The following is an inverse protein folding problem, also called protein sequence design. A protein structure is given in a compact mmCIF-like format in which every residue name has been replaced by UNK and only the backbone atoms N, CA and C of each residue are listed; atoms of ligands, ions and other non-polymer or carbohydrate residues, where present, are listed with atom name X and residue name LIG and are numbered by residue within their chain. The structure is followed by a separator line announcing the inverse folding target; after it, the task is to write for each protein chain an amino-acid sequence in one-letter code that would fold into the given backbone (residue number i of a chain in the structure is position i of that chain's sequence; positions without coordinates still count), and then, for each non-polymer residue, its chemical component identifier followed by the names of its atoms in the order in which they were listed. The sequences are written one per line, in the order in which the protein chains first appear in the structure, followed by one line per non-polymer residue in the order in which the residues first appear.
data_IF_865019706792
#
_entry.id   IF_865019706792
#
_cell.length_a   1.000
_cell.length_b   1.000
_cell.length_c   1.000
_cell.angle_alpha   90.00
_cell.angle_beta   90.00
_cell.angle_gamma   90.00
#
_symmetry.space_group_name_H-M   'P 1'
#
loop_
_entity.id
_entity.type
_entity.pdbx_description
1 polymer ?
#
# COMPACT_ATOMS: atom_id res chain seq x y z
N UNK A 1 -13.35 -14.65 -27.24
CA UNK A 1 -12.81 -15.14 -26.16
C UNK A 1 -13.22 -16.25 -25.43
N UNK A 2 -13.11 -17.25 -25.03
CA UNK A 2 -13.77 -18.69 -24.27
C UNK A 2 -14.59 -18.52 -23.13
N UNK A 3 -15.90 -18.58 -22.66
CA UNK A 3 -16.56 -18.66 -21.04
C UNK A 3 -15.55 -18.99 -20.48
N UNK A 4 -14.59 -19.00 -20.37
CA UNK A 4 -13.69 -19.94 -19.11
C UNK A 4 -13.97 -19.27 -18.15
N UNK A 5 -14.46 -19.62 -16.73
CA UNK A 5 -14.85 -19.50 -15.61
C UNK A 5 -13.25 -18.97 -14.52
N UNK A 6 -12.95 -17.69 -13.98
CA UNK A 6 -11.61 -18.06 -13.27
C UNK A 6 -11.37 -18.98 -12.59
N UNK A 7 -12.01 -19.78 -12.04
CA UNK A 7 -11.60 -21.19 -11.39
C UNK A 7 -11.07 -22.21 -12.29
N UNK A 8 -11.35 -22.26 -13.70
CA UNK A 8 -11.08 -22.64 -14.97
C UNK A 8 -9.59 -22.54 -15.56
N UNK A 9 -9.33 -21.30 -15.21
CA UNK A 9 -8.10 -21.20 -15.96
C UNK A 9 -7.13 -21.75 -15.05
N UNK A 10 -6.15 -22.09 -16.19
CA UNK A 10 -4.87 -21.72 -15.88
C UNK A 10 -3.91 -20.90 -15.36
N UNK A 11 -2.73 -21.64 -14.68
CA UNK A 11 -1.34 -20.49 -14.55
C UNK A 11 -0.91 -19.40 -15.58
N UNK A 12 -0.97 -19.85 -16.75
CA UNK A 12 -0.59 -19.11 -18.22
C UNK A 12 -1.74 -18.14 -18.62
N UNK A 13 -2.84 -18.48 -18.40
CA UNK A 13 -4.25 -18.11 -18.75
C UNK A 13 -4.40 -16.74 -17.71
N UNK A 14 -4.57 -16.99 -16.39
CA UNK A 14 -4.16 -16.17 -15.53
C UNK A 14 -3.52 -14.93 -15.41
N UNK A 15 -2.10 -15.39 -15.68
CA UNK A 15 -0.96 -14.22 -16.25
C UNK A 15 -1.43 -13.77 -17.40
N UNK A 16 -1.84 -14.23 -18.26
CA UNK A 16 -2.15 -13.29 -19.69
C UNK A 16 -3.36 -12.46 -19.35
N UNK A 17 -4.40 -12.67 -18.15
CA UNK A 17 -5.21 -12.14 -17.99
C UNK A 17 -5.36 -10.55 -17.24
N UNK A 18 -3.92 -11.16 -16.31
CA UNK A 18 -2.74 -10.15 -15.09
C UNK A 18 -2.53 -8.83 -16.36
N UNK A 19 -1.93 -8.93 -17.13
CA UNK A 19 -1.37 -8.32 -17.97
C UNK A 19 -2.29 -7.75 -19.05
N UNK A 20 -3.49 -8.38 -19.36
CA UNK A 20 -4.19 -7.65 -20.44
C UNK A 20 -5.10 -6.14 -19.15
N UNK A 21 -5.07 -6.33 -17.91
CA UNK A 21 -6.01 -5.64 -17.28
C UNK A 21 -5.05 -4.94 -16.34
N UNK A 22 -3.55 -4.68 -16.69
CA UNK A 22 -2.33 -4.27 -15.95
C UNK A 22 -2.46 -4.44 -14.50
N UNK A 23 -2.95 -5.09 -14.08
CA UNK A 23 -2.86 -5.96 -12.70
C UNK A 23 -1.28 -6.23 -12.15
N UNK A 24 -0.83 -6.47 -13.51
CA UNK A 24 0.71 -6.67 -13.14
C UNK A 24 1.23 -6.61 -14.78
N UNK A 25 2.48 -6.38 -14.97
CA UNK A 25 3.26 -5.69 -15.60
C UNK A 25 4.32 -7.69 -16.35
N UNK A 26 3.62 -7.92 -17.36
CA UNK A 26 4.03 -9.11 -18.01
C UNK A 26 4.19 -9.17 -19.31
N UNK A 27 5.61 -9.90 -19.88
CA UNK A 27 5.35 -9.64 -21.65
C UNK A 27 5.48 -11.29 -22.16
N UNK A 28 5.34 -12.30 -21.11
CA UNK A 28 4.75 -13.30 -21.52
C UNK A 28 4.81 -14.42 -20.16
N UNK A 29 3.99 -15.37 -20.15
CA UNK A 29 4.34 -16.41 -19.19
C UNK A 29 5.85 -17.26 -19.24
N UNK A 30 6.00 -17.46 -20.26
CA UNK A 30 7.59 -17.82 -20.77
C UNK A 30 8.45 -17.48 -20.71
N UNK A 31 8.83 -15.87 -20.21
CA UNK A 31 9.22 -14.91 -20.07
C UNK A 31 10.18 -14.26 -19.19
N UNK A 32 11.17 -14.17 -18.97
CA UNK A 32 11.70 -13.47 -17.80
C UNK A 32 11.03 -11.61 -17.99
N UNK A 33 10.14 -11.07 -16.78
CA UNK A 33 9.70 -9.62 -17.54
C UNK A 33 10.41 -9.02 -17.31
N UNK A 34 10.34 -8.41 -18.61
CA UNK A 34 11.45 -6.84 -19.16
C UNK A 34 11.28 -5.83 -18.24
N UNK A 35 10.31 -5.87 -16.97
CA UNK A 35 9.94 -4.61 -16.56
C UNK A 35 10.79 -4.75 -15.09
N UNK A 36 11.84 -4.14 -15.32
CA UNK A 36 12.80 -3.69 -14.25
C UNK A 36 12.16 -2.33 -13.27
N UNK A 37 11.52 -2.70 -12.55
CA UNK A 37 10.94 -1.71 -11.24
C UNK A 37 11.45 -2.34 -10.23
N UNK A 38 12.48 -1.52 -9.16
CA UNK A 38 12.57 -1.67 -7.38
C UNK A 38 11.10 -2.14 -7.08
N UNK A 39 9.97 -1.34 -7.09
CA UNK A 39 8.93 -1.81 -6.38
C UNK A 39 8.48 -3.06 -7.14
N UNK A 40 8.18 -3.21 -8.03
CA UNK A 40 7.83 -4.65 -8.79
C UNK A 40 8.93 -5.66 -8.23
N UNK A 41 9.88 -5.60 -8.14
CA UNK A 41 11.23 -6.77 -7.86
C UNK A 41 10.47 -7.25 -5.95
N UNK A 42 10.03 -6.00 -5.43
CA UNK A 42 9.74 -6.07 -4.11
C UNK A 42 8.82 -7.30 -3.72
N UNK A 43 7.78 -7.01 -4.81
CA UNK A 43 6.45 -7.76 -4.52
C UNK A 43 6.30 -8.96 -5.50
N UNK A 44 6.65 -9.26 -6.57
CA UNK A 44 7.09 -10.51 -7.25
C UNK A 44 8.33 -11.08 -7.08
N UNK A 45 8.42 -12.49 -7.37
CA UNK A 45 9.44 -12.96 -6.99
C UNK A 45 9.12 -14.23 -8.70
N UNK A 46 10.08 -14.69 -9.20
CA UNK A 46 10.03 -15.30 -9.99
C UNK A 46 10.70 -16.63 -10.05
N UNK A 47 9.92 -17.85 -9.85
CA UNK A 47 10.58 -19.17 -9.74
C UNK A 47 10.25 -20.15 -11.02
N UNK A 48 11.39 -20.88 -10.99
CA UNK A 48 11.50 -21.84 -12.12
C UNK A 48 10.77 -23.53 -11.57
N UNK A 49 10.15 -24.20 -12.60
CA UNK A 49 9.49 -25.31 -12.46
C UNK A 49 10.01 -26.30 -13.00
N UNK A 50 10.70 -27.17 -12.87
CA UNK A 50 11.34 -28.18 -13.31
C UNK A 50 10.29 -28.36 -14.39
N UNK A 51 9.09 -29.14 -13.93
CA UNK A 51 7.89 -30.23 -14.69
C UNK A 51 8.09 -29.60 -16.01
N UNK A 52 8.03 -28.19 -16.48
CA UNK A 52 7.30 -28.02 -17.48
C UNK A 52 8.71 -26.80 -18.53
N UNK A 53 9.68 -26.58 -17.92
CA UNK A 53 11.02 -25.41 -18.16
C UNK A 53 9.99 -23.76 -18.15
N UNK A 54 9.23 -23.92 -17.30
CA UNK A 54 8.16 -22.63 -17.52
C UNK A 54 8.54 -21.64 -16.17
N UNK A 55 8.83 -20.58 -16.08
CA UNK A 55 8.66 -19.46 -15.12
C UNK A 55 7.39 -18.78 -14.60
N UNK A 56 6.88 -19.39 -13.23
CA UNK A 56 6.29 -19.23 -12.40
C UNK A 56 6.46 -18.12 -11.38
N UNK A 57 5.41 -16.82 -11.59
CA UNK A 57 5.40 -15.75 -10.86
C UNK A 57 4.57 -16.16 -9.31
N UNK A 58 5.61 -15.59 -8.35
CA UNK A 58 5.43 -15.93 -6.85
C UNK A 58 5.02 -14.34 -6.41
N UNK A 59 3.97 -14.14 -5.20
CA UNK A 59 4.12 -12.93 -4.76
C UNK A 59 5.23 -13.31 -3.73
N UNK A 60 6.38 -12.60 -3.47
CA UNK A 60 7.02 -12.53 -2.20
C UNK A 60 6.99 -11.90 -1.60
N UNK A 61 6.60 -13.02 -0.10
CA UNK A 61 6.80 -12.85 0.83
C UNK A 61 7.65 -11.98 1.75
N UNK A 62 8.11 -10.83 2.19
CA UNK A 62 8.70 -9.80 3.36
C UNK A 62 9.59 -10.99 4.44
N UNK A 63 8.80 -11.97 4.44
CA UNK A 63 9.27 -12.68 5.84
C UNK A 63 9.21 -14.05 5.73
N UNK A 64 8.30 -14.60 4.96
CA UNK A 64 8.15 -15.92 4.82
C UNK A 64 8.72 -16.80 3.59
N UNK A 65 8.51 -18.24 3.88
CA UNK A 65 8.22 -19.28 2.41
C UNK A 65 7.75 -18.90 1.50
N UNK A 66 8.15 -19.14 0.11
CA UNK A 66 6.98 -18.75 -0.75
C UNK A 66 5.71 -19.24 -0.58
N UNK A 67 4.87 -18.72 -1.41
CA UNK A 67 3.38 -19.54 -1.44
C UNK A 67 3.44 -20.79 -2.27
N UNK A 68 3.04 -21.55 -1.70
CA UNK A 68 2.81 -23.07 -2.38
C UNK A 68 2.07 -22.56 -3.65
N UNK A 69 2.10 -23.44 -4.68
CA UNK A 69 1.63 -23.37 -5.59
C UNK A 69 -0.50 -23.57 -5.88
N UNK A 70 -0.99 -23.80 -5.19
CA UNK A 70 -2.50 -23.28 -5.01
C UNK A 70 -3.01 -22.23 -4.47
N UNK A 71 -1.87 -21.71 -3.09
CA UNK A 71 -2.16 -20.59 -2.29
C UNK A 71 -1.76 -18.95 -3.42
N UNK A 72 -0.46 -19.02 -4.11
CA UNK A 72 -0.64 -18.36 -5.32
C UNK A 72 -1.44 -18.46 -6.40
N UNK A 73 -2.18 -19.49 -6.78
CA UNK A 73 -3.36 -18.99 -7.69
C UNK A 73 -4.50 -18.58 -7.29
N UNK A 74 -4.75 -18.79 -5.90
CA UNK A 74 -6.12 -18.24 -4.95
C UNK A 74 -5.72 -16.83 -5.05
N UNK A 75 -4.74 -16.60 -4.67
CA UNK A 75 -4.13 -15.11 -4.58
C UNK A 75 -4.24 -14.02 -5.93
N UNK A 76 -3.94 -14.75 -6.64
CA UNK A 76 -4.07 -14.26 -8.08
C UNK A 76 -5.33 -14.24 -9.01
N UNK A 77 -6.07 -15.34 -8.48
CA UNK A 77 -7.56 -14.87 -8.67
C UNK A 77 -8.25 -14.77 -8.05
N UNK A 78 -8.20 -13.89 -6.99
CA UNK A 78 -8.84 -12.95 -5.42
C UNK A 78 -8.32 -11.62 -6.75
N UNK A 79 -6.90 -11.41 -6.74
CA UNK A 79 -6.25 -9.99 -7.12
C UNK A 79 -7.30 -10.06 -8.69
N UNK A 80 -7.14 -10.76 -9.29
CA UNK A 80 -8.16 -10.10 -10.57
C UNK A 80 -9.39 -9.88 -10.60
N UNK A 81 -10.14 -11.02 -9.73
CA UNK A 81 -11.49 -10.69 -9.38
C UNK A 81 -11.58 -9.30 -8.60
N UNK A 82 -10.96 -8.93 -7.94
CA UNK A 82 -10.84 -7.52 -6.80
C UNK A 82 -10.94 -6.60 -7.73
N UNK A 83 -9.63 -6.90 -8.38
CA UNK A 83 -9.31 -5.65 -9.84
C UNK A 83 -10.37 -5.40 -10.43
N UNK A 84 -11.07 -6.46 -11.34
CA UNK A 84 -12.00 -6.83 -12.26
C UNK A 84 -13.47 -5.78 -11.66
N UNK A 85 -13.57 -6.14 -10.90
CA UNK A 85 -14.82 -5.99 -9.90
C UNK A 85 -14.70 -5.29 -8.79
N UNK A 86 -14.26 -4.43 -8.75
CA UNK A 86 -14.18 -3.13 -7.05
C UNK A 86 -15.49 -3.26 -6.08
N UNK A 87 -16.43 -4.03 -7.17
CA UNK A 87 -18.10 -3.62 -6.50
C UNK A 87 -18.57 -2.42 -7.36
N UNK A 88 -19.18 -1.84 -5.99
CA UNK A 88 -19.51 -0.27 -5.67
C UNK A 88 -18.72 0.62 -5.24
N UNK A 89 -18.12 1.30 -5.68
CA UNK A 89 -16.96 2.69 -5.60
C UNK A 89 -17.71 3.46 -4.36
N UNK A 90 -17.53 3.95 -3.28
CA UNK A 90 -18.52 4.82 -2.59
C UNK A 90 -17.10 5.97 -2.32
N UNK A 91 -18.30 7.01 -2.12
CA UNK A 91 -17.19 8.40 -1.88
C UNK A 91 -16.10 8.73 -1.21
N UNK A 92 -15.89 7.65 -0.32
CA UNK A 92 -14.58 7.29 0.49
C UNK A 92 -13.30 6.97 -0.52
N UNK A 93 -14.28 6.17 -2.22
CA UNK A 93 -12.72 5.61 -2.94
C UNK A 93 -12.11 6.84 -3.67
N UNK A 94 -12.62 8.79 -3.85
CA UNK A 94 -12.80 9.38 -4.42
C UNK A 94 -12.07 10.44 -4.12
N UNK A 95 -11.86 11.91 -4.55
CA UNK A 95 -11.74 12.70 -4.21
C UNK A 95 -12.24 13.87 -3.36
N UNK A 96 -13.34 13.12 -3.07
CA UNK A 96 -14.73 13.36 -2.31
C UNK A 96 -14.72 12.64 -0.75
N UNK A 97 -13.23 11.90 -0.47
CA UNK A 97 -13.86 11.05 0.28
C UNK A 97 -13.54 11.99 1.80
N UNK A 98 -13.26 13.31 1.70
CA UNK A 98 -13.79 14.18 3.35
C UNK A 98 -15.36 14.07 3.70
N UNK A 99 -16.27 13.49 2.69
CA UNK A 99 -17.57 13.82 2.80
C UNK A 99 -18.34 12.85 3.40
N UNK A 100 -17.44 11.49 3.42
CA UNK A 100 -17.93 10.50 4.15
C UNK A 100 -17.31 10.38 5.63
N UNK A 101 -18.20 9.91 6.62
CA UNK A 101 -18.13 10.12 8.05
C UNK A 101 -17.27 9.46 8.28
N UNK A 102 -16.64 8.23 7.73
CA UNK A 102 -15.62 7.81 8.24
C UNK A 102 -14.62 7.79 7.68
N UNK A 103 -14.09 8.72 6.91
CA UNK A 103 -12.98 9.45 6.26
C UNK A 103 -11.86 9.97 8.00
N UNK A 104 -12.78 10.80 8.45
CA UNK A 104 -12.07 11.50 9.98
C UNK A 104 -11.59 10.38 10.83
N UNK A 105 -12.12 9.10 11.38
CA UNK A 105 -11.95 8.26 12.61
C UNK A 105 -10.64 6.93 11.32
N UNK A 106 -10.66 6.91 10.31
CA UNK A 106 -9.64 6.52 9.70
C UNK A 106 -8.27 7.06 9.94
N UNK A 107 -8.02 8.54 9.51
CA UNK A 107 -6.63 9.37 9.31
C UNK A 107 -6.14 9.21 10.62
N UNK A 108 -6.63 9.12 11.83
CA UNK A 108 -5.73 8.97 12.91
C UNK A 108 -5.02 7.19 12.85
N UNK A 109 -5.88 6.59 12.61
CA UNK A 109 -5.07 5.12 12.20
C UNK A 109 -3.32 5.46 11.81
N UNK A 110 -3.64 5.99 10.26
CA UNK A 110 -2.05 6.85 9.65
C UNK A 110 -1.27 7.08 10.26
N UNK A 111 -1.90 8.43 10.93
CA UNK A 111 -1.01 9.40 12.19
C UNK A 111 -0.52 8.51 13.23
N UNK A 112 -1.45 7.78 13.93
CA UNK A 112 -0.86 6.78 14.90
C UNK A 112 0.16 5.97 14.30
N UNK A 113 0.20 5.49 13.12
CA UNK A 113 0.94 4.69 12.66
C UNK A 113 2.38 5.52 12.11
N UNK A 114 2.14 6.53 12.17
CA UNK A 114 3.26 7.51 11.62
C UNK A 114 3.99 8.05 12.84
N UNK A 115 3.39 8.57 14.00
CA UNK A 115 4.13 8.55 15.22
C UNK A 115 4.99 7.53 15.71
N UNK A 116 3.88 6.01 15.97
CA UNK A 116 5.14 5.06 15.83
C UNK A 116 6.63 4.87 14.77
N UNK A 117 6.71 5.16 13.66
CA UNK A 117 7.83 5.15 13.12
C UNK A 117 8.45 5.94 13.52
N UNK A 118 8.67 7.32 13.67
CA UNK A 118 9.05 8.11 14.55
C UNK A 118 9.55 8.14 15.82
N UNK A 119 9.13 7.10 16.30
CA UNK A 119 9.21 6.88 18.00
C UNK A 119 10.31 5.40 18.04
N UNK A 120 9.28 4.62 17.55
CA UNK A 120 9.84 3.19 17.77
C UNK A 120 11.58 3.04 17.53
N UNK A 121 12.34 2.25 18.27
CA UNK A 121 13.93 2.14 17.85
C UNK A 121 13.88 1.37 16.57
N UNK A 122 13.16 0.53 16.53
CA UNK A 122 13.12 -0.35 15.37
C UNK A 122 12.85 0.15 13.76
N UNK A 123 12.88 1.45 13.66
CA UNK A 123 12.71 2.48 13.13
C UNK A 123 13.70 3.79 12.84
N UNK A 124 14.70 3.40 14.13
CA UNK A 124 15.52 4.74 14.03
C UNK A 124 15.94 4.89 12.89
N UNK A 125 17.02 4.43 11.98
CA UNK A 125 17.51 4.16 10.55
C UNK A 125 16.42 4.41 9.23
N UNK A 126 14.95 4.86 9.63
CA UNK A 126 14.36 5.17 8.69
C UNK A 126 14.44 6.27 8.19
N UNK A 127 14.56 6.63 6.52
CA UNK A 127 15.11 7.30 6.00
C UNK A 127 13.92 8.30 5.60
N UNK A 128 14.18 9.38 6.53
CA UNK A 128 13.55 10.61 6.94
C UNK A 128 13.65 12.28 5.67
N UNK A 129 14.48 11.70 4.09
CA UNK A 129 14.71 12.64 3.39
C UNK A 129 13.71 12.71 2.47
N UNK A 130 13.36 13.54 2.43
CA UNK A 130 12.28 14.39 1.33
C UNK A 130 12.29 14.54 -0.23
N UNK A 131 12.26 13.96 -1.04
CA UNK A 131 12.02 13.89 -2.44
C UNK A 131 11.06 14.89 -3.11
N UNK A 132 11.93 16.28 -3.31
CA UNK A 132 10.71 17.12 -4.13
C UNK A 132 11.07 16.79 -5.35
N UNK A 133 9.29 16.94 -5.90
CA UNK A 133 8.89 16.67 -7.27
C UNK A 133 8.25 17.65 -7.53
N UNK A 134 8.61 18.31 -8.94
CA UNK A 134 7.75 19.41 -9.43
C UNK A 134 6.38 19.39 -9.74
N UNK A 135 6.40 18.11 -10.54
CA UNK A 135 5.64 17.50 -11.46
C UNK A 135 3.86 18.22 -11.01
N UNK A 136 3.74 18.56 -9.76
CA UNK A 136 2.40 18.46 -9.21
C UNK A 136 3.03 19.30 -7.74
N UNK A 137 1.77 20.17 -7.92
CA UNK A 137 1.90 21.03 -6.54
C UNK A 137 1.34 20.52 -5.16
N UNK A 138 2.06 20.97 -4.11
CA UNK A 138 1.65 20.32 -2.64
C UNK A 138 2.40 19.14 -2.20
N UNK A 139 3.28 18.71 -3.36
CA UNK A 139 4.33 17.77 -2.31
C UNK A 139 5.55 17.55 -2.36
N UNK A 140 6.04 19.02 -2.61
CA UNK A 140 7.31 18.99 -2.47
C UNK A 140 7.36 19.82 -1.21
N UNK A 141 8.64 19.97 -0.21
CA UNK A 141 9.09 19.62 1.26
C UNK A 141 8.33 21.44 1.55
N UNK A 142 9.19 22.04 0.44
CA UNK A 142 8.30 23.55 0.89
C UNK A 142 7.37 23.93 0.19
N UNK A 143 6.71 23.22 -0.23
CA UNK A 143 4.94 23.86 -0.88
C UNK A 143 4.76 23.79 0.02
N UNK A 144 3.60 25.01 0.32
CA UNK A 144 2.63 25.55 1.17
C UNK A 144 1.25 24.83 1.41
N UNK A 145 0.55 24.76 2.28
CA UNK A 145 -0.51 24.05 2.47
C UNK A 145 -1.60 24.86 3.13
N UNK A 146 -2.78 24.57 2.56
CA UNK A 146 -4.24 26.14 2.82
C UNK A 146 -4.49 25.55 4.75
N UNK A 147 -3.26 25.78 5.47
CA UNK A 147 -4.03 25.57 6.60
C UNK A 147 -2.42 27.07 7.19
N UNK A 148 -3.77 27.29 8.08
CA UNK A 148 -3.38 28.53 9.12
C UNK A 148 -3.35 28.65 10.59
N UNK A 149 -2.73 29.29 11.57
CA UNK A 149 -3.02 29.33 13.06
C UNK A 149 -3.60 28.00 13.48
N UNK A 150 -3.40 27.19 13.24
CA UNK A 150 -3.50 25.44 13.58
C UNK A 150 -2.88 25.11 14.99
N UNK A 151 -1.36 25.67 15.48
CA UNK A 151 -0.69 25.85 16.80
C UNK A 151 -0.39 26.88 17.36
N UNK A 152 -1.32 28.13 17.19
CA UNK A 152 -1.22 28.96 18.25
C UNK A 152 0.10 29.90 18.24
N UNK A 153 0.74 29.85 17.20
CA UNK A 153 2.00 30.02 16.98
C UNK A 153 2.01 31.70 16.78
N UNK A 154 1.46 32.77 16.84
CA UNK A 154 1.16 34.18 16.88
C UNK A 154 1.30 34.47 15.56
N UNK A 155 1.79 33.76 14.35
CA UNK A 155 1.85 34.70 13.23
C UNK A 155 1.00 34.13 12.16
N UNK A 156 0.05 34.60 11.55
CA UNK A 156 -0.56 34.83 10.20
C UNK A 156 0.19 34.24 9.12
N UNK A 157 0.77 32.62 8.67
CA UNK A 157 1.13 32.35 8.09
C UNK A 157 0.54 31.15 7.80
N UNK A 158 0.83 30.42 5.99
CA UNK A 158 0.27 29.06 5.54
C UNK A 158 2.23 28.24 5.73
N UNK A 159 1.54 26.99 6.74
CA UNK A 159 2.75 26.27 6.66
C UNK A 159 2.57 25.34 5.92
N UNK A 160 4.54 25.16 5.71
CA UNK A 160 4.85 24.47 4.37
C UNK A 160 4.76 23.07 5.12
N UNK A 161 4.95 22.06 3.89
CA UNK A 161 5.04 20.24 4.28
C UNK A 161 6.41 20.21 5.63
N UNK A 162 7.32 21.17 5.21
CA UNK A 162 8.41 20.86 6.48
C UNK A 162 7.76 21.26 7.47
N UNK A 163 6.90 22.61 7.51
CA UNK A 163 6.30 23.06 8.75
C UNK A 163 5.52 22.09 9.76
N UNK A 164 4.72 21.60 9.10
CA UNK A 164 3.43 20.32 8.97
C UNK A 164 4.35 18.97 9.77
N UNK A 165 5.06 18.44 8.91
CA UNK A 165 5.88 18.00 9.09
C UNK A 165 6.80 17.92 10.95
N UNK A 166 7.34 19.11 10.93
CA UNK A 166 7.95 19.41 12.54
C UNK A 166 6.81 19.01 13.48
N UNK A 167 6.25 20.17 13.26
CA UNK A 167 4.60 20.47 14.22
C UNK A 167 3.92 19.40 14.67
N UNK A 168 3.53 17.90 13.49
CA UNK A 168 3.02 16.90 13.79
C UNK A 168 4.48 15.79 14.25
N UNK A 169 5.33 16.36 14.85
CA UNK A 169 6.23 15.40 15.33
C UNK A 169 5.78 14.83 16.84
N UNK A 170 5.70 13.70 17.34
CA UNK A 170 4.76 13.26 18.66
C UNK A 170 5.69 13.98 20.16
N UNK A 171 7.47 14.40 19.65
CA UNK A 171 8.31 15.05 20.60
C UNK A 171 8.26 16.38 20.77
N UNK A 172 7.27 16.86 19.80
CA UNK A 172 6.67 18.63 19.74
C UNK A 172 6.17 18.46 21.06
N UNK A 173 6.68 19.69 21.77
CA UNK A 173 6.03 19.99 23.05
C UNK A 173 4.48 20.70 22.99
N UNK A 174 4.39 21.39 21.56
CA UNK A 174 3.40 22.20 21.49
C UNK A 174 2.11 20.96 21.19
N UNK A 175 2.54 20.40 19.88
CA UNK A 175 1.84 19.22 19.76
C UNK A 175 0.58 18.41 21.03
N UNK A 176 -0.63 19.27 21.05
CA UNK A 176 -1.54 18.75 21.91
C UNK A 176 -2.56 17.14 22.35
N UNK A 177 -1.47 16.03 21.43
CA UNK A 177 -1.76 15.41 22.05
C UNK A 177 -0.85 14.13 21.15
N UNK A 178 -1.08 12.79 21.94
CA UNK A 178 -0.05 11.37 21.27
C UNK A 178 -0.95 10.41 21.93
N UNK A 179 -0.61 9.40 21.09
CA UNK A 179 -0.96 8.29 21.38
C UNK A 179 -0.77 7.64 22.72
N UNK A 180 -1.64 6.69 23.57
CA UNK A 180 -1.26 6.41 24.78
C UNK A 180 -0.36 5.11 24.48
N UNK A 181 -1.04 4.10 23.40
CA UNK A 181 0.24 2.93 23.15
C UNK A 181 0.04 2.96 21.65
N UNK A 182 0.89 1.79 21.03
CA UNK A 182 1.11 1.44 19.48
C UNK A 182 1.02 0.08 19.86
N UNK A 183 -0.43 -0.46 20.61
CA UNK A 183 -0.70 -1.92 20.55
C UNK A 183 -1.46 -2.06 19.26
N UNK A 184 -1.74 -2.84 18.40
CA UNK A 184 -2.56 -3.37 17.23
C UNK A 184 -3.18 -4.77 17.85
N UNK A 185 -3.81 -4.90 18.61
CA UNK A 185 -4.49 -6.55 19.11
C UNK A 185 -5.53 -7.01 18.09
N UNK A 186 -5.49 -6.23 16.60
CA UNK A 186 -6.46 -6.77 15.78
C UNK A 186 -5.34 -7.56 15.24
N UNK A 187 -4.30 -7.46 14.87
CA UNK A 187 -2.76 -8.05 14.13
C UNK A 187 -2.52 -9.34 15.26
N UNK A 188 -3.04 -9.48 16.42
CA UNK A 188 -2.71 -10.99 17.21
C UNK A 188 -3.62 -11.64 17.10
N UNK A 189 -5.09 -11.09 16.08
CA UNK A 189 -5.95 -11.89 16.15
C UNK A 189 -6.47 -12.48 14.56
N UNK A 190 -5.20 -13.42 14.10
CA UNK A 190 -5.53 -14.12 13.00
C UNK A 190 -7.28 -14.42 12.98
N UNK A 191 -8.09 -14.91 12.03
CA UNK A 191 -8.92 -15.74 11.81
C UNK A 191 -8.85 -17.35 12.42
N UNK A 192 -9.10 -17.45 13.16
CA UNK A 192 -8.82 -18.75 13.40
C UNK A 192 -9.98 -19.65 12.16
N UNK A 193 -9.61 -21.09 11.56
CA UNK A 193 -10.42 -21.24 10.57
C UNK A 193 -11.80 -21.35 10.94
N UNK A 194 -12.42 -21.10 12.03
CA UNK A 194 -14.04 -21.25 12.36
C UNK A 194 -14.67 -20.30 11.11
N UNK A 195 -14.39 -18.92 11.21
CA UNK A 195 -14.68 -18.11 10.34
C UNK A 195 -14.92 -17.55 8.98
N UNK A 196 -14.65 -18.71 8.35
CA UNK A 196 -14.11 -18.75 6.98
C UNK A 196 -15.60 -19.90 6.86
#
# INVERSE_FOLDING_TARGET
VTSTTLEEMDYSELYELMGKQKLAYFSNASERSTFDSPLYNTFYDIQWSDEDSKYVWTFKPRKSEPLNRTANMELMRFTINFGCNPGKYGTMSTGSATNDPVFWPIHPFFDRMWHYIRLAPEFEDFNHTWVDDPSCFGRSKHDVLPFTNLFDDGDEHYYSNADMYALFDPRNPQLKYVYDNFDWSHCTQMPTEEAL
#
